data_IF_980149923259
#
_entry.id   IF_980149923259
#
_cell.length_a   1.000
_cell.length_b   1.000
_cell.length_c   1.000
_cell.angle_alpha   90.00
_cell.angle_beta   90.00
_cell.angle_gamma   90.00
#
_symmetry.space_group_name_H-M   'P 1'
#
loop_
_entity.id
_entity.type
_entity.pdbx_description
1 polymer ?
#
# COMPACT_ATOMS: atom_id res chain seq x y z
N UNK A 1 19.40 -61.13 28.91
CA UNK A 1 18.09 -60.34 28.86
C UNK A 1 17.86 -59.97 27.26
N UNK A 2 16.45 -60.53 27.02
CA UNK A 2 16.04 -60.77 26.18
C UNK A 2 14.42 -59.88 26.13
N UNK A 3 14.95 -58.86 24.86
CA UNK A 3 13.15 -58.75 24.43
C UNK A 3 13.23 -57.42 23.07
N UNK A 4 12.92 -58.67 22.08
CA UNK A 4 12.51 -58.58 20.62
C UNK A 4 11.18 -57.75 20.75
N UNK A 5 10.61 -56.58 19.67
CA UNK A 5 9.29 -56.59 19.66
C UNK A 5 9.13 -55.24 18.69
N UNK A 6 9.17 -55.14 17.84
CA UNK A 6 7.94 -55.97 16.70
C UNK A 6 7.43 -54.61 15.51
N UNK A 7 8.33 -54.88 14.51
CA UNK A 7 7.93 -54.45 12.77
C UNK A 7 6.53 -54.76 12.49
N UNK A 8 6.02 -53.93 12.26
CA UNK A 8 4.39 -53.75 11.34
C UNK A 8 4.54 -53.03 10.60
N UNK A 9 4.29 -53.55 9.20
CA UNK A 9 4.25 -53.26 7.55
C UNK A 9 3.20 -52.86 7.85
N UNK A 10 2.62 -51.61 7.20
CA UNK A 10 1.17 -51.57 6.67
C UNK A 10 1.23 -51.37 5.22
N UNK A 11 0.27 -52.42 4.71
CA UNK A 11 -0.07 -52.50 3.29
C UNK A 11 -0.55 -51.13 2.70
N UNK A 12 0.07 -51.30 1.67
CA UNK A 12 -0.39 -50.58 0.19
C UNK A 12 -1.54 -50.85 -0.34
N UNK A 13 -3.22 -49.38 -0.38
CA UNK A 13 -4.03 -49.67 -1.09
C UNK A 13 -3.82 -49.05 -2.35
N UNK A 14 -3.95 -49.58 -3.72
CA UNK A 14 -3.82 -49.13 -4.77
C UNK A 14 -5.12 -48.73 -5.25
N UNK A 15 -5.78 -47.74 -5.11
CA UNK A 15 -7.22 -47.18 -5.52
C UNK A 15 -6.98 -46.86 -7.19
N UNK A 16 -7.53 -47.44 -8.00
CA UNK A 16 -7.52 -47.34 -9.61
C UNK A 16 -9.10 -46.52 -9.90
N UNK A 17 -8.17 -45.46 -9.99
CA UNK A 17 -9.72 -44.63 -11.15
C UNK A 17 -9.91 -44.74 -12.15
N UNK A 18 -11.10 -45.09 -12.60
CA UNK A 18 -11.53 -45.11 -13.89
C UNK A 18 -11.31 -44.08 -14.99
N UNK A 19 -11.04 -44.18 -16.24
CA UNK A 19 -11.26 -43.35 -17.55
C UNK A 19 -12.35 -43.30 -17.79
N UNK A 20 -13.32 -42.44 -17.72
CA UNK A 20 -14.28 -42.03 -18.17
C UNK A 20 -14.15 -41.36 -19.68
N UNK A 21 -13.95 -42.41 -20.90
CA UNK A 21 -14.14 -41.39 -22.12
C UNK A 21 -15.51 -41.46 -22.39
N UNK A 22 -15.57 -40.17 -22.74
CA UNK A 22 -17.44 -39.51 -23.37
C UNK A 22 -17.08 -39.06 -24.73
N UNK A 23 -17.40 -39.61 -25.83
CA UNK A 23 -18.02 -39.42 -26.77
C UNK A 23 -17.84 -38.01 -27.86
N UNK A 24 -16.91 -37.61 -28.48
CA UNK A 24 -17.41 -36.70 -29.77
C UNK A 24 -18.81 -36.93 -30.03
N UNK A 25 -19.69 -35.40 -30.02
CA UNK A 25 -20.69 -35.95 -30.81
C UNK A 25 -20.67 -34.10 -31.87
N UNK A 26 -21.24 -33.86 -32.90
CA UNK A 26 -20.90 -33.48 -33.90
C UNK A 26 -21.64 -32.07 -34.03
N UNK A 27 -21.39 -31.23 -34.91
CA UNK A 27 -21.87 -30.18 -35.59
C UNK A 27 -23.44 -29.62 -35.75
N UNK A 28 -23.47 -28.68 -35.40
CA UNK A 28 -24.78 -28.40 -35.35
C UNK A 28 -24.76 -26.74 -36.20
N UNK A 29 -24.82 -26.39 -37.23
CA UNK A 29 -25.02 -24.77 -37.87
C UNK A 29 -26.07 -24.59 -37.66
N UNK A 30 -26.56 -23.15 -37.01
CA UNK A 30 -27.83 -22.40 -36.87
C UNK A 30 -28.42 -21.79 -35.89
N UNK A 31 -29.34 -20.74 -35.70
CA UNK A 31 -29.07 -18.89 -36.34
C UNK A 31 -29.24 -18.23 -35.82
N UNK A 32 -28.55 -17.04 -36.32
CA UNK A 32 -28.77 -15.87 -35.80
C UNK A 32 -30.48 -15.00 -34.85
N UNK A 33 -29.76 -14.53 -33.84
CA UNK A 33 -31.25 -14.06 -33.15
C UNK A 33 -30.74 -12.66 -33.54
N UNK A 34 -32.24 -12.25 -33.98
CA UNK A 34 -32.59 -11.09 -34.43
C UNK A 34 -32.36 -9.59 -33.08
N UNK A 35 -32.37 -8.57 -32.75
CA UNK A 35 -32.88 -7.36 -32.52
C UNK A 35 -33.41 -7.73 -31.02
N UNK A 36 -32.55 -7.31 -30.08
CA UNK A 36 -33.08 -6.50 -29.26
C UNK A 36 -33.85 -5.19 -28.71
N UNK A 37 -34.54 -5.17 -28.33
CA UNK A 37 -35.71 -3.92 -28.22
C UNK A 37 -34.82 -3.25 -26.81
N UNK A 38 -34.60 -1.83 -27.31
CA UNK A 38 -34.35 -0.53 -26.10
C UNK A 38 -35.13 -0.60 -25.11
N UNK A 39 -34.30 -0.92 -23.75
CA UNK A 39 -35.21 -0.77 -22.30
C UNK A 39 -35.13 0.67 -22.05
N UNK A 40 -36.15 1.16 -21.95
CA UNK A 40 -35.88 2.37 -21.13
C UNK A 40 -36.00 2.16 -19.90
N UNK A 41 -34.43 2.65 -19.34
CA UNK A 41 -33.77 2.93 -17.67
C UNK A 41 -34.86 4.05 -17.44
N UNK A 42 -35.92 3.60 -16.67
CA UNK A 42 -37.10 4.83 -15.85
C UNK A 42 -35.23 5.07 -14.57
N UNK A 43 -35.24 6.26 -14.78
CA UNK A 43 -34.34 7.41 -14.11
C UNK A 43 -35.05 7.21 -12.53
N UNK A 44 -35.13 6.68 -11.86
CA UNK A 44 -35.21 6.67 -10.32
C UNK A 44 -34.55 7.80 -9.49
N UNK A 45 -35.35 9.10 -9.25
CA UNK A 45 -34.49 9.85 -8.62
C UNK A 45 -33.95 9.11 -7.56
N UNK A 46 -32.82 8.70 -7.30
CA UNK A 46 -32.52 8.41 -5.91
C UNK A 46 -32.22 9.70 -5.01
N UNK A 47 -33.62 10.11 -4.08
CA UNK A 47 -33.27 10.83 -3.05
C UNK A 47 -31.66 10.53 -2.21
N UNK A 48 -30.89 11.63 -2.66
CA UNK A 48 -29.43 11.42 -1.58
C UNK A 48 -29.07 12.16 -0.50
N UNK A 49 -29.93 11.00 0.72
CA UNK A 49 -29.37 11.15 1.87
C UNK A 49 -28.22 12.68 2.04
N UNK A 50 -28.34 13.31 3.15
CA UNK A 50 -27.90 14.47 3.37
C UNK A 50 -26.45 14.06 3.42
N UNK A 51 -25.42 14.40 2.92
CA UNK A 51 -23.96 14.25 3.37
C UNK A 51 -23.61 14.52 4.73
N UNK A 52 -22.68 14.34 5.89
CA UNK A 52 -21.93 14.42 6.82
C UNK A 52 -21.47 15.97 6.50
N UNK A 53 -20.93 16.95 7.33
CA UNK A 53 -20.65 18.04 7.10
C UNK A 53 -19.18 17.58 6.77
N UNK A 54 -18.68 16.61 7.31
CA UNK A 54 -17.08 15.96 6.57
C UNK A 54 -17.03 15.44 5.08
N UNK A 55 -17.81 14.47 4.79
CA UNK A 55 -18.26 14.41 3.67
C UNK A 55 -18.33 15.41 2.61
N UNK A 56 -18.44 16.73 3.04
CA UNK A 56 -18.50 17.82 2.35
C UNK A 56 -17.53 18.56 2.44
N UNK A 57 -16.73 18.64 3.33
CA UNK A 57 -15.52 19.10 3.56
C UNK A 57 -14.06 18.12 3.08
N UNK A 58 -14.23 16.68 2.71
CA UNK A 58 -13.40 15.64 1.85
C UNK A 58 -13.69 16.19 0.24
N UNK A 59 -14.84 16.06 0.03
CA UNK A 59 -15.51 16.42 -1.14
C UNK A 59 -14.60 18.19 -2.05
N UNK A 60 -14.58 19.11 -1.10
CA UNK A 60 -14.28 20.15 -1.25
C UNK A 60 -12.50 20.41 -1.16
N UNK A 61 -11.89 19.62 -0.40
CA UNK A 61 -10.67 19.04 -0.82
C UNK A 61 -10.00 18.74 -1.90
N UNK A 62 -10.74 17.74 -2.36
CA UNK A 62 -10.33 16.96 -3.16
C UNK A 62 -10.63 17.29 -4.80
N UNK A 63 -11.33 18.31 -4.77
CA UNK A 63 -11.90 19.58 -6.13
C UNK A 63 -10.46 20.84 -5.87
N UNK A 64 -10.45 21.07 -4.76
CA UNK A 64 -9.35 21.68 -4.77
C UNK A 64 -7.99 21.72 -5.24
N UNK A 65 -7.75 20.26 -4.97
CA UNK A 65 -6.69 19.48 -5.12
C UNK A 65 -6.66 19.25 -6.51
N UNK A 66 -7.60 18.83 -7.03
CA UNK A 66 -7.75 18.32 -8.55
C UNK A 66 -7.52 19.58 -9.16
N UNK A 67 -8.23 20.64 -9.02
CA UNK A 67 -8.27 22.04 -10.20
C UNK A 67 -6.99 22.78 -9.54
N UNK A 68 -5.82 22.35 -8.72
CA UNK A 68 -4.84 22.81 -8.69
C UNK A 68 -3.97 22.10 -8.93
N UNK A 69 -4.10 20.65 -9.39
CA UNK A 69 -3.07 19.85 -10.28
C UNK A 69 -2.99 19.91 -11.77
N UNK A 70 -4.53 20.56 -12.30
CA UNK A 70 -4.84 21.13 -13.56
C UNK A 70 -4.01 22.35 -13.72
N UNK A 71 -4.20 23.45 -13.05
CA UNK A 71 -3.22 24.64 -12.94
C UNK A 71 -2.32 23.90 -13.30
N UNK A 72 -0.85 23.40 -12.34
CA UNK A 72 -0.17 23.13 -12.65
C UNK A 72 0.31 22.11 -13.58
N UNK A 73 -0.28 21.22 -14.20
CA UNK A 73 -0.59 20.83 -15.48
C UNK A 73 -0.57 22.26 -17.09
N UNK A 74 -1.56 23.24 -16.70
CA UNK A 74 -1.31 24.09 -17.37
C UNK A 74 -0.10 24.67 -17.78
N UNK A 75 0.47 24.98 -16.38
CA UNK A 75 2.12 25.91 -16.65
C UNK A 75 2.93 25.06 -16.96
N UNK A 76 2.94 23.34 -16.84
CA UNK A 76 4.05 22.85 -17.38
C UNK A 76 3.69 22.95 -19.08
N UNK A 77 2.70 23.08 -19.48
CA UNK A 77 2.46 22.96 -20.65
C UNK A 77 2.88 24.62 -21.85
N UNK A 78 3.03 25.17 -20.47
CA UNK A 78 3.14 26.73 -21.42
C UNK A 78 4.55 26.66 -21.50
N UNK A 79 5.09 27.28 -22.65
CA UNK A 79 6.55 27.55 -22.71
C UNK A 79 7.43 28.56 -22.05
N UNK A 80 6.17 30.04 -21.62
CA UNK A 80 6.79 30.65 -20.96
C UNK A 80 6.89 30.36 -19.20
N UNK A 81 6.14 29.31 -18.91
CA UNK A 81 6.14 29.29 -17.11
C UNK A 81 7.82 28.46 -16.93
N UNK A 82 8.37 29.33 -16.12
CA UNK A 82 10.03 28.75 -15.42
C UNK A 82 9.63 27.94 -14.51
N UNK A 83 10.84 26.97 -13.94
CA UNK A 83 10.72 25.85 -12.87
C UNK A 83 10.40 26.72 -11.85
N UNK A 84 10.54 27.48 -11.24
CA UNK A 84 10.56 29.27 -10.12
C UNK A 84 8.72 29.35 -10.08
N UNK A 85 8.04 29.10 -11.29
CA UNK A 85 6.09 29.68 -11.82
C UNK A 85 5.79 28.38 -10.75
N UNK A 86 6.72 26.76 -11.29
CA UNK A 86 5.77 25.55 -11.35
C UNK A 86 6.10 25.71 -9.69
N UNK A 87 7.32 25.35 -9.17
CA UNK A 87 7.59 25.72 -7.53
C UNK A 87 7.02 26.62 -6.54
N UNK A 88 6.98 27.49 -7.16
CA UNK A 88 5.68 28.59 -6.54
C UNK A 88 4.48 28.00 -6.49
N UNK A 89 3.74 27.56 -7.66
CA UNK A 89 2.31 27.11 -8.12
C UNK A 89 1.92 25.62 -6.56
N UNK A 90 3.54 24.78 -6.68
CA UNK A 90 3.37 23.60 -6.21
C UNK A 90 3.48 23.71 -4.23
N UNK A 91 4.00 25.58 -3.95
CA UNK A 91 4.20 25.82 -2.37
C UNK A 91 2.98 26.61 -2.59
N UNK A 92 1.88 27.03 -3.25
CA UNK A 92 0.81 27.82 -2.89
C UNK A 92 -0.35 26.94 -2.66
N UNK A 93 -0.22 25.48 -3.24
CA UNK A 93 -0.90 24.04 -3.05
C UNK A 93 -1.46 24.03 -1.38
N UNK A 94 -0.24 24.08 -0.91
CA UNK A 94 -0.74 23.41 0.72
C UNK A 94 -0.30 24.71 1.81
N UNK A 95 -1.15 25.20 2.10
CA UNK A 95 -1.45 26.36 2.61
C UNK A 95 -2.14 25.42 4.20
N UNK A 96 -1.33 26.78 5.20
CA UNK A 96 -2.18 26.33 6.53
C UNK A 96 -3.27 26.51 7.19
N UNK A 97 -3.79 25.65 7.57
CA UNK A 97 -5.74 26.36 7.90
C UNK A 97 -5.81 27.37 9.09
N UNK A 98 -6.31 28.17 8.29
CA UNK A 98 -6.92 29.02 9.12
C UNK A 98 -8.24 28.59 10.32
N UNK A 99 -8.42 28.34 11.33
CA UNK A 99 -9.23 28.26 12.08
C UNK A 99 -9.43 26.82 12.90
N UNK A 100 -10.41 26.59 13.98
CA UNK A 100 -10.58 25.20 14.59
C UNK A 100 -10.78 24.57 14.03
N UNK A 101 -9.94 23.15 14.20
CA UNK A 101 -10.20 22.10 13.52
C UNK A 101 -11.59 20.99 14.41
N UNK A 102 -12.24 20.80 13.17
CA UNK A 102 -13.68 19.40 13.68
C UNK A 102 -12.93 18.78 14.35
N UNK A 103 -13.28 17.89 14.77
CA UNK A 103 -12.76 16.74 15.89
C UNK A 103 -12.68 15.59 14.91
N UNK A 104 -11.45 14.89 15.39
CA UNK A 104 -10.98 13.59 14.40
C UNK A 104 -11.96 12.95 14.00
N UNK A 105 -12.15 12.10 12.75
CA UNK A 105 -13.18 11.47 12.17
C UNK A 105 -13.21 10.21 12.71
N UNK A 106 -14.64 9.80 12.72
CA UNK A 106 -14.77 7.86 12.43
C UNK A 106 -13.86 7.30 12.10
N UNK A 107 -13.65 6.73 12.47
CA UNK A 107 -12.80 5.20 11.86
C UNK A 107 -13.40 4.27 10.80
N UNK A 108 -14.01 4.85 10.05
CA UNK A 108 -15.13 4.48 9.08
C UNK A 108 -14.22 3.68 7.78
N UNK A 109 -14.63 2.74 7.37
CA UNK A 109 -13.80 2.30 5.95
C UNK A 109 -13.76 3.16 4.81
N UNK A 110 -12.83 2.85 4.10
CA UNK A 110 -12.77 4.16 3.15
C UNK A 110 -12.80 3.35 1.30
N UNK A 111 -13.37 3.79 0.68
CA UNK A 111 -13.29 3.41 -0.66
C UNK A 111 -12.15 3.46 -1.31
N UNK A 112 -11.47 3.92 -1.10
CA UNK A 112 -9.68 4.25 -1.75
C UNK A 112 -8.60 3.95 -0.20
N UNK A 113 -7.96 2.87 -0.37
CA UNK A 113 -7.20 2.86 1.18
C UNK A 113 -5.83 2.50 0.02
N UNK A 114 -5.14 3.32 1.24
CA UNK A 114 -4.00 3.31 1.01
C UNK A 114 -3.03 2.22 2.07
N UNK A 115 -2.73 1.13 2.39
CA UNK A 115 -2.00 0.54 3.28
C UNK A 115 -0.31 0.21 3.35
N UNK A 116 0.43 1.16 3.75
CA UNK A 116 1.60 0.64 3.96
C UNK A 116 2.57 0.51 5.33
N UNK A 117 2.63 -1.40 5.03
CA UNK A 117 4.18 -1.93 6.02
C UNK A 117 5.24 -1.24 5.55
N UNK A 118 5.62 -0.91 7.17
CA UNK A 118 6.77 -0.26 7.29
C UNK A 118 6.84 1.31 6.84
N UNK A 119 6.31 1.60 7.11
CA UNK A 119 6.31 3.29 6.71
C UNK A 119 6.93 4.46 7.26
N UNK A 120 8.15 3.65 8.23
CA UNK A 120 9.55 4.12 8.43
C UNK A 120 9.41 6.06 8.89
N UNK A 121 9.96 6.77 8.58
CA UNK A 121 9.86 8.57 8.97
C UNK A 121 8.67 9.07 8.00
N UNK A 122 7.59 8.05 7.56
CA UNK A 122 6.38 8.64 7.11
C UNK A 122 7.10 8.88 4.90
N UNK A 123 8.20 8.64 4.86
CA UNK A 123 8.40 9.34 2.95
C UNK A 123 7.74 8.38 2.43
N UNK A 124 7.24 7.43 2.67
CA UNK A 124 6.19 6.81 1.75
C UNK A 124 5.15 7.77 1.65
N UNK A 125 4.48 8.04 2.20
CA UNK A 125 3.15 9.23 2.49
C UNK A 125 3.56 10.30 1.39
N UNK A 126 4.68 10.87 1.57
CA UNK A 126 5.04 11.99 0.57
C UNK A 126 5.39 11.53 -0.72
N UNK A 127 6.06 10.50 -0.95
CA UNK A 127 6.10 9.58 -2.16
C UNK A 127 4.56 9.43 -2.96
N UNK A 128 3.73 9.03 -1.80
CA UNK A 128 2.52 8.65 -2.72
C UNK A 128 1.74 9.93 -3.06
N UNK A 129 2.12 10.96 -2.25
CA UNK A 129 1.34 12.41 -2.48
C UNK A 129 2.10 13.54 -4.37
N UNK A 130 3.35 13.00 -4.15
CA UNK A 130 4.14 13.24 -4.89
C UNK A 130 3.98 13.10 -6.17
N UNK A 131 3.58 11.17 -6.28
CA UNK A 131 3.37 10.59 -7.56
C UNK A 131 2.13 10.82 -8.17
N UNK A 132 1.04 11.70 -6.96
CA UNK A 132 0.20 12.59 -8.12
C UNK A 132 0.22 13.93 -9.31
N UNK A 133 1.48 14.32 -8.89
CA UNK A 133 2.40 15.20 -9.37
C UNK A 133 2.87 14.68 -10.95
N UNK A 134 2.09 14.98 -12.20
CA UNK A 134 3.07 14.64 -13.34
C UNK A 134 4.32 15.12 -13.99
N UNK A 135 5.27 15.09 -14.60
CA UNK A 135 6.15 15.09 -14.39
C UNK A 135 6.11 16.50 -15.73
N UNK A 136 7.06 17.11 -15.90
CA UNK A 136 7.02 18.15 -16.49
C UNK A 136 8.39 18.23 -17.58
N UNK A 137 8.48 17.60 -18.87
CA UNK A 137 8.74 17.63 -19.78
C UNK A 137 9.76 18.92 -19.94
N UNK A 138 10.85 19.11 -20.55
CA UNK A 138 11.67 20.63 -21.02
C UNK A 138 11.79 21.73 -19.81
N UNK A 139 10.91 21.62 -18.86
CA UNK A 139 11.78 22.37 -17.29
C UNK A 139 12.61 22.04 -16.44
N UNK A 140 13.29 20.79 -16.42
CA UNK A 140 14.37 20.15 -15.79
C UNK A 140 13.52 19.58 -14.23
N UNK A 141 11.93 18.96 -14.28
CA UNK A 141 11.31 18.42 -13.52
C UNK A 141 10.40 17.26 -13.74
N UNK A 142 11.28 16.62 -14.76
CA UNK A 142 11.27 15.52 -15.12
C UNK A 142 12.45 14.40 -15.15
N UNK A 143 13.62 14.98 -14.86
CA UNK A 143 14.77 14.33 -14.43
C UNK A 143 14.64 14.22 -13.00
N UNK A 144 13.82 15.31 -12.50
CA UNK A 144 14.04 15.45 -11.24
C UNK A 144 12.85 15.86 -10.66
N UNK A 145 11.71 15.10 -10.11
CA UNK A 145 10.10 15.28 -9.72
C UNK A 145 9.93 16.09 -8.55
N UNK A 146 9.53 17.20 -8.08
CA UNK A 146 9.49 18.14 -6.82
C UNK A 146 9.06 16.72 -5.73
N UNK A 147 9.93 17.29 -4.80
CA UNK A 147 9.56 16.16 -3.41
C UNK A 147 9.29 17.59 -2.25
N UNK A 148 7.80 16.29 -1.91
CA UNK A 148 7.19 17.54 -0.54
C UNK A 148 8.04 17.32 0.67
N UNK A 149 8.77 18.72 1.23
CA UNK A 149 9.16 18.75 2.73
C UNK A 149 8.15 18.20 3.79
N UNK A 150 8.19 17.38 4.08
CA UNK A 150 7.01 16.79 5.32
C UNK A 150 6.90 17.57 6.58
N UNK A 151 8.49 18.27 7.04
CA UNK A 151 8.92 18.88 7.76
C UNK A 151 8.09 20.34 7.81
N UNK A 152 8.45 20.70 6.80
CA UNK A 152 8.00 22.30 5.97
C UNK A 152 6.69 22.45 5.50
N UNK A 153 5.97 21.32 4.80
CA UNK A 153 4.79 21.15 4.07
C UNK A 153 5.10 22.28 2.42
N UNK A 154 6.29 22.05 1.91
CA UNK A 154 6.32 23.11 0.94
C UNK A 154 7.22 21.82 0.39
N UNK A 155 7.48 22.38 -1.34
CA UNK A 155 8.46 22.49 -2.49
C UNK A 155 9.39 23.23 -2.38
N UNK A 156 10.41 22.79 -2.84
CA UNK A 156 11.34 23.99 -2.54
C UNK A 156 12.07 23.44 -4.05
N UNK A 157 13.39 24.36 -4.21
CA UNK A 157 14.40 24.48 -5.26
C UNK A 157 15.40 23.21 -4.79
N UNK A 158 15.08 22.97 -3.64
CA UNK A 158 16.42 21.94 -2.98
C UNK A 158 15.77 20.74 -2.55
N UNK A 159 14.67 20.47 -3.01
CA UNK A 159 13.96 18.94 -2.32
C UNK A 159 13.09 18.37 -3.30
N UNK A 160 14.06 17.94 -4.13
CA UNK A 160 13.73 16.92 -4.99
C UNK A 160 14.31 15.38 -5.15
N UNK A 161 13.38 14.51 -5.51
CA UNK A 161 13.22 12.99 -5.99
C UNK A 161 14.48 12.87 -6.44
N UNK A 162 15.87 11.85 -6.18
CA UNK A 162 16.59 11.30 -6.82
C UNK A 162 16.01 10.48 -7.82
N UNK A 163 16.30 10.75 -9.25
CA UNK A 163 16.38 10.15 -10.01
C UNK A 163 15.59 8.55 -10.78
N UNK A 164 14.08 8.55 -10.57
CA UNK A 164 13.80 7.22 -11.04
C UNK A 164 13.85 6.57 -9.63
N UNK A 165 12.78 7.23 -8.50
CA UNK A 165 12.16 6.62 -7.21
C UNK A 165 11.13 5.19 -7.96
N UNK A 166 11.18 4.21 -7.53
CA UNK A 166 10.91 3.31 -7.78
C UNK A 166 9.05 3.29 -7.10
N UNK A 167 8.88 3.79 -6.18
CA UNK A 167 7.88 3.95 -5.33
C UNK A 167 7.07 4.86 -6.30
N UNK A 168 7.52 6.06 -6.77
CA UNK A 168 6.82 6.91 -7.07
C UNK A 168 6.87 6.78 -8.92
N UNK A 169 7.22 6.10 -9.40
CA UNK A 169 7.25 5.09 -10.55
C UNK A 169 5.75 4.49 -10.91
N UNK A 170 5.76 3.51 -9.92
CA UNK A 170 5.03 2.36 -9.59
C UNK A 170 3.62 3.26 -9.39
N UNK A 171 3.70 3.82 -8.66
CA UNK A 171 2.62 4.92 -8.19
C UNK A 171 1.96 5.54 -9.05
N UNK A 172 2.62 6.19 -10.00
CA UNK A 172 2.30 7.18 -11.36
C UNK A 172 1.38 6.36 -11.74
N UNK A 173 1.82 4.91 -12.07
CA UNK A 173 1.31 4.12 -13.43
C UNK A 173 0.50 3.50 -12.82
N UNK A 174 -0.21 2.80 -11.28
CA UNK A 174 -1.06 3.05 -10.57
C UNK A 174 -2.25 3.62 -10.97
N UNK A 175 -2.03 5.07 -10.66
CA UNK A 175 -3.20 6.42 -10.76
C UNK A 175 -3.97 6.67 -12.50
N UNK A 176 -2.84 6.34 -12.99
CA UNK A 176 -3.20 6.25 -14.53
C UNK A 176 -4.04 5.02 -15.07
N UNK A 177 -4.22 3.42 -14.17
CA UNK A 177 -4.91 2.92 -14.07
C UNK A 177 -6.15 3.10 -13.94
N UNK A 178 -6.26 3.28 -12.60
CA UNK A 178 -7.18 3.63 -11.77
C UNK A 178 -7.98 4.78 -11.56
N UNK A 179 -7.78 5.66 -12.40
CA UNK A 179 -8.48 7.27 -12.65
C UNK A 179 -8.72 7.60 -11.46
N UNK A 180 -7.40 7.55 -10.48
CA UNK A 180 -7.51 8.35 -8.99
C UNK A 180 -6.42 8.75 -8.59
N UNK A 181 -6.41 9.73 -8.13
CA UNK A 181 -5.78 10.72 -7.28
C UNK A 181 -5.07 10.27 -6.01
N UNK A 182 -4.32 10.61 -5.30
CA UNK A 182 -4.04 10.79 -3.61
C UNK A 182 -4.75 10.89 -2.65
N UNK A 183 -5.20 12.47 -3.22
CA UNK A 183 -6.31 13.23 -2.47
C UNK A 183 -7.79 11.97 -2.37
N UNK A 184 -7.84 10.87 -2.88
CA UNK A 184 -9.08 10.15 -2.62
C UNK A 184 -9.03 9.00 -1.99
N UNK A 185 -7.01 8.80 -1.49
CA UNK A 185 -7.43 7.87 -0.74
C UNK A 185 -7.31 7.89 1.12
N UNK A 186 -7.68 7.26 1.99
CA UNK A 186 -7.33 7.09 3.19
C UNK A 186 -5.83 6.05 3.01
N UNK A 187 -4.94 7.01 3.97
CA UNK A 187 -3.55 6.41 4.36
C UNK A 187 -3.50 5.72 5.93
N UNK A 188 -3.31 4.46 5.50
CA UNK A 188 -2.99 3.64 6.70
C UNK A 188 -1.44 2.88 6.67
N UNK A 189 -0.93 3.83 7.60
CA UNK A 189 1.01 3.48 7.52
C UNK A 189 0.72 2.85 8.98
N UNK A 190 1.84 1.82 8.89
CA UNK A 190 2.36 0.89 10.12
C UNK A 190 3.72 0.73 10.73
N UNK A 191 3.94 1.10 11.57
CA UNK A 191 5.30 1.09 11.80
C UNK A 191 5.25 1.18 13.64
N UNK A 192 6.40 -0.03 14.19
CA UNK A 192 6.52 -0.09 15.16
C UNK A 192 7.49 0.45 16.24
N UNK A 193 8.76 0.55 15.23
CA UNK A 193 9.53 2.10 15.99
C UNK A 193 9.23 2.90 16.63
N UNK A 194 9.77 2.66 17.91
CA UNK A 194 9.31 4.23 18.83
C UNK A 194 10.40 5.21 18.56
N UNK A 195 11.05 5.28 17.98
CA UNK A 195 12.20 6.20 17.37
C UNK A 195 10.95 7.26 15.85
N UNK A 196 10.50 6.57 15.79
CA UNK A 196 9.61 7.25 14.86
C UNK A 196 8.21 8.01 15.34
N UNK A 197 7.83 7.52 16.13
CA UNK A 197 6.66 7.68 16.73
C UNK A 197 6.32 9.15 16.67
N UNK A 198 6.86 9.68 17.06
CA UNK A 198 6.85 11.22 17.73
C UNK A 198 6.86 12.17 15.86
N UNK A 199 7.38 11.56 15.49
CA UNK A 199 7.82 12.40 13.60
C UNK A 199 5.93 11.43 12.98
N UNK A 200 5.86 10.67 13.44
CA UNK A 200 4.75 10.37 12.45
C UNK A 200 3.54 10.67 13.26
N UNK A 201 3.19 10.82 14.47
CA UNK A 201 2.10 11.43 15.07
C UNK A 201 1.93 12.69 14.05
N UNK A 202 2.96 13.71 14.61
CA UNK A 202 3.36 15.18 13.94
C UNK A 202 2.79 15.11 12.72
N UNK A 203 3.16 14.42 11.68
CA UNK A 203 2.83 14.20 10.11
C UNK A 203 1.24 14.19 10.12
N UNK A 204 0.29 13.08 11.17
CA UNK A 204 -0.89 12.59 11.19
C UNK A 204 -1.68 13.78 11.51
N UNK A 205 -1.40 14.73 12.81
CA UNK A 205 -1.89 15.71 13.29
C UNK A 205 -1.76 16.64 11.46
N UNK A 206 -0.58 17.39 11.08
CA UNK A 206 -0.69 17.88 10.09
C UNK A 206 -1.28 17.73 8.90
N UNK A 207 -1.33 16.57 8.65
CA UNK A 207 -2.24 16.60 6.85
C UNK A 207 -3.62 16.20 7.93
N UNK A 208 -4.08 15.86 8.60
CA UNK A 208 -5.92 15.89 9.07
C UNK A 208 -5.99 17.35 9.09
N UNK A 209 -5.38 17.81 9.86
CA UNK A 209 -5.66 19.09 10.57
C UNK A 209 -5.07 20.51 10.33
N UNK A 210 -3.71 20.41 10.35
CA UNK A 210 -3.07 21.80 9.93
C UNK A 210 -2.57 22.32 8.47
N UNK A 211 -3.46 21.59 7.28
CA UNK A 211 -3.03 21.81 6.39
C UNK A 211 -4.53 21.86 5.71
N UNK A 212 -4.74 22.45 4.26
CA UNK A 212 -5.61 22.76 3.36
C UNK A 212 -5.13 23.31 1.70
N UNK A 213 -6.01 22.54 0.70
CA UNK A 213 -6.31 21.27 0.73
C UNK A 213 -5.89 20.22 1.49
N UNK A 214 -6.19 19.22 1.65
CA UNK A 214 -5.60 17.72 2.36
C UNK A 214 -5.37 17.45 1.08
N UNK A 215 -3.87 16.56 1.06
CA UNK A 215 -3.41 15.97 -0.41
C UNK A 215 -3.58 14.47 -0.27
N UNK A 216 -4.31 13.61 0.99
CA UNK A 216 -4.90 12.72 1.37
C UNK A 216 -6.00 12.84 2.16
N UNK A 217 -7.25 11.98 1.93
CA UNK A 217 -8.48 12.21 2.45
C UNK A 217 -8.38 11.95 3.64
N UNK A 218 -7.53 11.24 4.45
CA UNK A 218 -7.30 11.20 6.06
C UNK A 218 -5.69 10.24 6.02
N UNK A 219 -5.23 10.77 6.86
CA UNK A 219 -3.83 10.29 7.09
C UNK A 219 -4.02 9.34 8.77
N UNK A 220 -3.31 8.32 8.56
CA UNK A 220 -3.39 7.49 10.22
C UNK A 220 -2.29 6.68 10.20
N UNK A 221 -1.62 7.18 11.33
CA UNK A 221 -0.38 6.10 11.86
C UNK A 221 -0.43 4.67 12.87
N UNK A 222 -0.11 4.16 12.75
CA UNK A 222 -0.23 2.87 14.01
C UNK A 222 1.20 2.20 14.30
N UNK A 223 1.88 3.39 15.09
CA UNK A 223 3.08 3.55 15.33
C UNK A 223 3.45 2.86 16.94
N UNK A 224 2.13 1.56 17.13
CA UNK A 224 2.88 0.77 18.11
C UNK A 224 2.10 -0.49 17.60
N UNK A 225 2.12 -0.91 16.17
CA UNK A 225 1.67 -1.77 15.73
C UNK A 225 2.69 -1.87 14.17
N UNK A 226 2.83 -3.22 14.32
CA UNK A 226 3.94 -3.83 13.14
C UNK A 226 3.17 -4.87 12.33
N UNK A 227 3.64 -4.73 11.10
CA UNK A 227 2.80 -5.79 9.65
C UNK A 227 3.27 -7.41 10.43
N UNK A 228 2.38 -8.61 10.50
CA UNK A 228 3.11 -9.50 11.06
C UNK A 228 2.11 -10.71 10.32
N UNK A 229 2.55 -11.91 10.75
CA UNK A 229 1.77 -12.85 10.22
C UNK A 229 0.96 -13.25 10.70
N UNK A 230 0.40 -12.49 12.34
CA UNK A 230 -0.44 -12.94 13.37
C UNK A 230 -0.89 -12.02 13.67
N UNK A 231 -1.51 -11.87 14.50
CA UNK A 231 -2.33 -10.52 15.31
C UNK A 231 -1.98 -10.79 16.88
N UNK A 232 -1.77 -10.07 17.37
CA UNK A 232 -1.45 -9.90 18.85
C UNK A 232 -0.03 -9.45 19.32
N UNK A 233 0.41 -9.44 20.46
CA UNK A 233 1.59 -9.27 21.08
C UNK A 233 3.15 -9.72 20.27
N UNK A 234 3.86 -8.67 20.09
CA UNK A 234 5.19 -9.29 19.28
C UNK A 234 6.35 -8.57 19.70
N UNK A 235 7.55 -8.77 18.95
CA UNK A 235 8.37 -7.90 19.38
C UNK A 235 9.30 -7.27 18.18
N UNK A 236 9.42 -6.36 18.03
CA UNK A 236 10.73 -5.63 16.96
C UNK A 236 11.99 -5.10 17.45
N UNK A 237 12.99 -5.78 16.69
CA UNK A 237 14.10 -5.58 17.00
C UNK A 237 14.46 -4.12 16.05
N UNK A 238 15.33 -3.41 17.40
CA UNK A 238 16.40 -2.25 16.55
C UNK A 238 17.30 -2.59 16.69
N UNK A 239 18.05 -1.77 15.54
CA UNK A 239 19.08 -2.10 14.57
C UNK A 239 19.92 -0.86 15.82
N UNK A 240 20.94 -0.77 16.28
CA UNK A 240 21.70 0.03 17.04
C UNK A 240 22.95 0.57 16.54
N UNK A 241 23.41 -0.30 15.39
CA UNK A 241 24.60 -0.32 14.65
C UNK A 241 25.21 1.31 14.25
N UNK A 242 24.43 1.36 13.34
CA UNK A 242 24.06 2.88 12.49
C UNK A 242 23.65 4.22 12.83
N UNK A 243 23.68 4.43 13.94
CA UNK A 243 23.19 5.71 14.68
C UNK A 243 23.89 6.53 13.85
N UNK A 244 24.73 6.61 13.04
CA UNK A 244 25.29 8.21 12.33
C UNK A 244 25.02 8.29 11.06
N UNK A 245 23.95 7.40 10.85
CA UNK A 245 23.08 7.47 9.14
C UNK A 245 21.69 7.56 9.53
N UNK A 246 21.31 7.53 10.54
CA UNK A 246 19.18 7.66 10.81
C UNK A 246 18.93 6.59 10.44
N UNK A 247 20.29 5.35 9.96
CA UNK A 247 19.21 4.04 9.88
C UNK A 247 18.99 3.37 11.08
N UNK A 248 18.39 3.99 12.35
CA UNK A 248 17.46 2.42 13.10
C UNK A 248 16.41 1.33 12.25
N UNK A 249 17.10 0.96 11.61
CA UNK A 249 16.54 0.16 11.03
C UNK A 249 15.97 -0.80 12.26
N UNK A 250 14.32 -1.53 11.69
CA UNK A 250 14.04 -2.29 12.44
C UNK A 250 13.44 -3.61 11.80
N UNK A 251 13.33 -4.83 12.60
CA UNK A 251 12.98 -5.99 12.15
C UNK A 251 11.97 -6.52 13.33
N UNK A 252 11.27 -7.38 12.69
CA UNK A 252 10.96 -8.55 13.29
C UNK A 252 11.60 -9.53 13.62
N UNK A 253 12.23 -10.39 12.93
CA UNK A 253 13.59 -11.62 12.88
C UNK A 253 14.56 -10.86 13.67
N UNK A 254 14.53 -12.07 14.59
CA UNK A 254 15.56 -11.76 15.86
C UNK A 254 17.11 -12.23 14.85
N UNK A 255 17.07 -12.83 13.88
CA UNK A 255 18.04 -13.42 13.22
C UNK A 255 18.50 -12.59 11.55
N UNK A 256 17.90 -11.71 11.77
CA UNK A 256 18.34 -10.42 10.77
C UNK A 256 19.78 -9.85 10.92
N UNK A 257 20.54 -9.63 10.06
CA UNK A 257 21.87 -9.25 10.04
C UNK A 257 21.99 -8.14 11.13
N UNK A 258 21.28 -7.07 10.93
CA UNK A 258 21.53 -5.87 11.44
C UNK A 258 21.36 -6.17 12.73
N UNK A 259 20.61 -6.56 13.18
CA UNK A 259 20.07 -6.99 14.68
C UNK A 259 20.74 -7.64 15.62
N UNK A 260 21.65 -9.03 14.51
CA UNK A 260 22.83 -9.76 15.08
C UNK A 260 23.98 -8.82 15.06
N UNK A 261 24.57 -7.94 14.35
CA UNK A 261 25.66 -7.06 14.51
C UNK A 261 25.12 -6.28 15.77
N UNK A 262 23.84 -5.82 16.25
CA UNK A 262 24.02 -4.73 17.64
C UNK A 262 24.64 -5.57 18.45
N UNK A 263 25.51 -4.90 19.73
CA UNK A 263 26.39 -5.76 19.52
C UNK A 263 26.00 -6.65 21.14
N UNK A 264 25.76 -8.04 21.21
CA UNK A 264 25.70 -8.80 21.78
C UNK A 264 23.95 -8.70 22.67
N UNK A 265 23.69 -7.50 22.80
CA UNK A 265 22.41 -7.38 23.79
C UNK A 265 21.30 -7.52 23.25
N UNK A 266 20.77 -8.52 23.30
CA UNK A 266 19.63 -9.06 22.86
C UNK A 266 18.52 -8.30 23.28
N UNK A 267 18.49 -6.98 23.89
CA UNK A 267 17.71 -6.17 24.45
C UNK A 267 16.94 -5.03 23.85
N UNK A 268 17.93 -4.13 22.59
CA UNK A 268 16.67 -2.97 22.09
C UNK A 268 15.59 -3.92 20.92
N UNK A 269 14.43 -4.78 22.18
CA UNK A 269 13.18 -5.18 21.22
C UNK A 269 12.36 -4.59 22.24
N UNK A 270 11.52 -3.79 21.41
CA UNK A 270 10.19 -3.13 21.98
C UNK A 270 9.11 -3.78 21.44
N UNK A 271 7.81 -3.89 22.79
CA UNK A 271 6.65 -4.76 22.56
C UNK A 271 5.99 -4.06 22.24
N UNK A 272 5.15 -4.31 21.27
CA UNK A 272 4.50 -4.00 20.21
C UNK A 272 3.62 -4.93 19.66
N UNK A 273 2.46 -4.28 19.08
CA UNK A 273 1.05 -4.99 18.28
C UNK A 273 1.11 -5.57 16.66
N UNK A 274 1.03 -7.22 16.97
CA UNK A 274 1.24 -7.57 15.68
C UNK A 274 -0.15 -7.27 14.95
N UNK A 275 0.04 -6.95 13.52
CA UNK A 275 -1.16 -6.87 12.84
C UNK A 275 -1.18 -7.33 11.57
N UNK A 276 -2.24 -8.34 11.30
CA UNK A 276 -2.33 -8.88 9.60
C UNK A 276 -2.52 -8.32 8.75
N UNK A 277 -1.91 -8.77 7.64
CA UNK A 277 -2.90 -7.57 6.38
C UNK A 277 -4.23 -8.05 6.12
N UNK A 278 -4.71 -8.79 6.74
CA UNK A 278 -6.65 -9.43 7.00
C UNK A 278 -6.82 -8.42 7.73
N UNK A 279 -6.88 -8.20 8.98
CA UNK A 279 -7.31 -8.00 9.85
C UNK A 279 -7.45 -6.29 9.60
N UNK A 280 -5.80 -5.53 8.85
CA UNK A 280 -6.40 -4.34 8.98
C UNK A 280 -6.82 -3.62 7.78
N UNK A 281 -6.93 -4.98 6.53
CA UNK A 281 -8.02 -4.52 4.86
C UNK A 281 -9.09 -4.34 5.66
N UNK A 282 -9.85 -5.58 6.38
CA UNK A 282 -11.39 -5.55 6.67
C UNK A 282 -11.41 -4.26 7.04
N UNK A 283 -10.52 -3.52 8.51
CA UNK A 283 -11.08 -2.49 9.65
C UNK A 283 -10.86 -1.07 8.29
N UNK A 284 -9.67 -1.34 7.56
CA UNK A 284 -9.75 0.13 6.57
C UNK A 284 -10.26 0.19 5.30
N UNK A 285 -10.73 -0.80 4.76
CA UNK A 285 -11.26 -0.67 2.92
C UNK A 285 -12.40 -1.31 2.97
N UNK A 286 -13.18 -0.46 2.25
CA UNK A 286 -14.84 -0.96 1.85
C UNK A 286 -14.47 -1.66 0.71
N UNK A 287 -15.28 -3.14 0.76
CA UNK A 287 -15.39 -4.18 -0.49
C UNK A 287 -16.77 -3.84 -1.31
N UNK A 288 -16.42 -2.46 -1.69
CA UNK A 288 -17.64 -2.14 -2.72
C UNK A 288 -16.65 -2.30 -4.32
N UNK A 289 -18.03 -1.79 -5.31
CA UNK A 289 -17.42 -1.97 -6.17
C UNK A 289 -16.62 -0.59 -6.81
N UNK A 290 -15.45 -1.04 -7.50
CA UNK A 290 -15.31 0.03 -8.14
C UNK A 290 -13.82 0.85 -7.35
N UNK A 291 -14.11 0.45 -5.64
CA UNK A 291 -12.95 0.56 -4.85
C UNK A 291 -11.22 0.18 -5.05
N UNK A 292 -10.53 0.58 -4.47
CA UNK A 292 -9.23 0.29 -4.98
C UNK A 292 -8.28 -0.04 -3.91
N UNK A 293 -7.65 -0.86 -3.50
CA UNK A 293 -6.80 -0.99 -2.39
C UNK A 293 -5.43 -0.91 -2.97
N UNK A 294 -4.77 0.38 -2.24
CA UNK A 294 -2.83 -0.01 -2.85
C UNK A 294 -2.03 -0.62 -1.57
N UNK A 295 -1.60 -1.58 -1.50
CA UNK A 295 -0.68 -2.44 -0.43
C UNK A 295 0.88 -1.91 -1.10
N UNK A 296 1.19 -1.42 0.09
CA UNK A 296 2.71 -1.17 0.23
C UNK A 296 3.64 -1.46 0.87
N UNK A 297 4.46 -2.87 1.00
CA UNK A 297 4.89 -3.58 1.47
C UNK A 297 6.51 -3.82 1.82
N UNK A 298 7.19 -3.26 2.81
CA UNK A 298 8.71 -3.43 3.15
C UNK A 298 8.94 -3.28 4.38
N UNK A 299 9.14 -4.45 4.56
CA UNK A 299 8.94 -5.00 6.21
C UNK A 299 10.10 -5.40 6.74
N UNK A 300 11.56 -5.49 6.58
CA UNK A 300 12.55 -6.23 6.40
C UNK A 300 12.90 -7.77 6.82
N UNK A 301 12.12 -8.18 6.11
CA UNK A 301 11.88 -9.41 5.92
C UNK A 301 10.85 -10.31 6.44
N UNK A 302 10.30 -9.62 7.57
CA UNK A 302 8.57 -9.72 7.78
C UNK A 302 7.55 -10.21 6.61
N UNK A 303 7.76 -9.65 4.98
CA UNK A 303 6.95 -9.49 4.10
C UNK A 303 6.03 -11.15 3.19
N UNK A 304 7.07 -11.94 3.60
CA UNK A 304 6.51 -13.51 3.48
C UNK A 304 5.56 -13.83 4.70
N UNK A 305 5.79 -13.77 5.81
CA UNK A 305 5.18 -14.23 6.94
C UNK A 305 3.34 -13.68 6.84
N UNK A 306 3.23 -12.25 6.33
CA UNK A 306 2.12 -11.20 6.35
C UNK A 306 1.31 -11.51 5.11
N UNK A 307 1.99 -11.78 3.64
CA UNK A 307 1.68 -12.85 2.68
C UNK A 307 0.95 -13.73 2.65
N UNK A 308 1.93 -14.45 3.38
CA UNK A 308 1.56 -16.03 3.81
C UNK A 308 -0.11 -15.87 4.38
N UNK A 309 -0.46 -15.36 5.11
CA UNK A 309 -1.42 -14.80 6.13
C UNK A 309 -2.64 -14.56 5.43
N UNK A 310 -2.41 -13.29 4.49
CA UNK A 310 -3.77 -12.90 3.55
C UNK A 310 -3.81 -14.11 2.46
N UNK A 311 -3.06 -15.00 1.87
CA UNK A 311 -2.95 -15.97 1.02
C UNK A 311 -3.80 -17.29 1.60
N UNK A 312 -3.34 -17.63 2.71
CA UNK A 312 -4.67 -18.46 3.30
C UNK A 312 -5.41 -18.19 3.97
N UNK A 313 -5.96 -16.76 4.29
CA UNK A 313 -7.05 -16.21 4.78
C UNK A 313 -7.71 -16.15 3.41
N UNK A 314 -7.68 -15.65 2.53
CA UNK A 314 -7.86 -15.39 0.98
C UNK A 314 -8.47 -14.05 0.55
N UNK A 315 -8.26 -13.32 1.69
CA UNK A 315 -8.92 -12.11 1.60
C UNK A 315 -8.69 -11.05 0.95
N UNK A 316 -7.54 -11.06 0.13
CA UNK A 316 -7.19 -10.31 -1.00
C UNK A 316 -8.21 -11.10 -2.24
N UNK A 317 -8.43 -12.03 -2.30
CA UNK A 317 -8.85 -12.75 -3.62
C UNK A 317 -9.99 -12.83 -3.24
N UNK A 318 -10.99 -12.29 -1.93
CA UNK A 318 -12.64 -12.29 -1.34
C UNK A 318 -12.73 -10.65 -2.16
N UNK A 319 -11.47 -9.81 -2.02
CA UNK A 319 -12.03 -8.68 -2.00
C UNK A 319 -11.97 -8.10 -3.56
N UNK A 320 -10.91 -8.84 -4.31
CA UNK A 320 -10.44 -8.44 -5.99
C UNK A 320 -11.37 -9.30 -6.68
N UNK A 321 -12.54 -10.14 -6.51
CA UNK A 321 -13.96 -10.80 -6.76
C UNK A 321 -15.19 -10.03 -6.36
N UNK A 322 -14.56 -9.52 -5.51
CA UNK A 322 -16.16 -8.24 -5.54
C UNK A 322 -15.75 -7.07 -6.52
N UNK A 323 -14.92 -7.01 -7.22
CA UNK A 323 -14.89 -5.55 -7.80
C UNK A 323 -13.98 -4.83 -7.29
N UNK A 324 -13.39 -4.83 -6.57
CA UNK A 324 -12.40 -3.85 -5.87
C UNK A 324 -10.77 -4.18 -6.39
N UNK A 325 -9.85 -2.86 -7.27
CA UNK A 325 -8.87 -3.15 -7.71
C UNK A 325 -8.08 -3.40 -6.10
N UNK A 326 -6.80 -4.70 -6.55
CA UNK A 326 -5.75 -4.46 -5.51
C UNK A 326 -4.56 -4.30 -5.97
N UNK A 327 -3.78 -3.57 -5.71
CA UNK A 327 -2.12 -3.14 -6.26
C UNK A 327 -1.37 -3.50 -4.85
N UNK A 328 -0.57 -4.34 -5.14
CA UNK A 328 0.37 -4.37 -4.88
C UNK A 328 1.86 -4.41 -4.78
N UNK A 329 2.24 -3.22 -4.26
CA UNK A 329 4.23 -2.95 -4.46
C UNK A 329 5.15 -3.82 -3.57
N UNK A 330 5.55 -4.75 -3.75
CA UNK A 330 6.45 -5.40 -2.89
C UNK A 330 7.62 -5.47 -3.36
N UNK A 331 8.88 -4.99 -1.98
CA UNK A 331 10.21 -4.48 -1.75
C UNK A 331 10.20 -6.24 -0.86
N UNK A 332 10.84 -6.72 -1.63
CA UNK A 332 11.42 -8.24 -0.86
C UNK A 332 12.78 -8.03 -0.82
N UNK A 333 13.27 -8.72 0.74
CA UNK A 333 14.44 -8.79 1.08
C UNK A 333 14.99 -10.18 0.43
N UNK A 334 16.54 -10.16 0.27
CA UNK A 334 17.17 -11.24 -0.28
C UNK A 334 17.10 -12.39 1.10
N UNK A 335 16.92 -13.56 0.60
CA UNK A 335 17.64 -14.24 1.55
C UNK A 335 18.62 -14.34 2.63
N UNK A 336 19.75 -13.73 2.27
CA UNK A 336 21.34 -14.12 2.72
C UNK A 336 21.03 -12.25 3.80
N UNK A 337 19.85 -11.54 3.71
CA UNK A 337 19.49 -10.96 4.73
C UNK A 337 18.93 -10.75 5.74
N UNK A 338 17.62 -11.85 5.09
CA UNK A 338 16.46 -12.38 6.35
C UNK A 338 17.15 -13.87 6.96
N UNK A 339 18.02 -14.37 6.44
CA UNK A 339 18.37 -15.43 6.91
C UNK A 339 17.58 -17.05 5.84
N UNK A 340 18.92 -17.91 5.63
CA UNK A 340 18.31 -18.84 4.63
C UNK A 340 17.00 -19.70 4.97
N UNK A 341 16.75 -20.00 6.68
CA UNK A 341 16.08 -20.79 6.74
C UNK A 341 14.93 -20.25 6.95
N UNK A 342 14.28 -18.75 6.55
CA UNK A 342 13.11 -17.91 7.31
C UNK A 342 12.27 -18.04 5.42
N UNK A 343 12.82 -18.57 4.21
CA UNK A 343 12.48 -18.58 2.84
C UNK A 343 11.97 -19.54 2.30
N UNK A 344 10.98 -20.12 2.02
CA UNK A 344 10.47 -20.74 0.61
C UNK A 344 10.13 -20.56 0.14
N UNK A 345 11.39 -20.58 -0.85
CA UNK A 345 11.18 -19.90 -2.48
C UNK A 345 9.77 -20.44 -3.13
N UNK A 346 10.13 -21.48 -3.17
CA UNK A 346 8.50 -22.35 -3.75
C UNK A 346 7.25 -21.99 -3.42
N UNK A 347 7.14 -22.02 -2.00
CA UNK A 347 6.02 -21.24 -1.33
C UNK A 347 5.55 -20.05 -1.77
N UNK A 348 6.81 -19.12 -1.81
CA UNK A 348 6.52 -17.57 -2.21
C UNK A 348 6.18 -17.61 -3.36
N UNK A 349 6.68 -18.36 -4.39
CA UNK A 349 6.19 -18.55 -5.84
C UNK A 349 4.12 -19.50 -6.29
N UNK A 350 4.25 -19.93 -5.53
CA UNK A 350 3.12 -20.34 -5.39
C UNK A 350 1.79 -19.50 -4.98
N UNK A 351 2.34 -18.47 -3.92
CA UNK A 351 1.71 -17.35 -3.14
C UNK A 351 1.19 -16.62 -4.13
N UNK A 352 2.73 -15.82 -4.82
CA UNK A 352 2.26 -14.59 -5.82
C UNK A 352 1.52 -15.07 -6.70
N UNK A 353 1.59 -16.66 -7.81
CA UNK A 353 1.15 -16.97 -8.48
C UNK A 353 -0.53 -17.04 -8.50
N UNK A 354 -0.90 -17.89 -6.83
CA UNK A 354 -2.40 -17.47 -6.79
C UNK A 354 -2.73 -16.21 -6.42
N UNK A 355 -2.28 -14.95 -5.91
CA UNK A 355 -2.73 -13.89 -5.97
C UNK A 355 -3.16 -13.21 -7.46
N UNK A 356 -1.95 -13.29 -7.97
CA UNK A 356 -2.11 -12.92 -9.28
C UNK A 356 -3.34 -13.37 -10.31
N UNK A 357 -4.11 -14.91 -10.22
CA UNK A 357 -4.85 -16.05 -10.43
C UNK A 357 -6.24 -14.66 -10.33
N UNK A 358 -6.28 -15.01 -8.89
CA UNK A 358 -7.36 -14.22 -8.30
C UNK A 358 -7.52 -12.50 -8.63
N UNK A 359 -6.38 -11.71 -9.28
CA UNK A 359 -6.86 -10.76 -10.22
C UNK A 359 -6.14 -9.58 -9.34
N UNK A 360 -4.79 -9.85 -8.03
CA UNK A 360 -4.49 -9.13 -7.08
C UNK A 360 -3.35 -8.63 -8.76
N UNK A 361 -3.08 -7.19 -8.42
CA UNK A 361 -1.84 -6.77 -9.59
C UNK A 361 -0.59 -6.88 -8.59
N UNK A 362 0.20 -7.60 -8.59
CA UNK A 362 1.61 -6.98 -8.35
C UNK A 362 2.49 -6.74 -9.09
N UNK A 363 3.10 -5.59 -8.42
CA UNK A 363 4.25 -4.34 -9.14
C UNK A 363 5.48 -5.19 -7.76
N UNK A 364 6.38 -5.31 -8.94
CA UNK A 364 8.01 -5.94 -7.90
C UNK A 364 8.84 -4.45 -8.02
N UNK A 365 8.93 -3.92 -6.65
CA UNK A 365 9.97 -3.28 -6.33
C UNK A 365 11.21 -3.40 -6.53
N UNK A 366 12.21 -2.35 -6.64
CA UNK A 366 13.35 -2.90 -6.77
C UNK A 366 13.96 -3.84 -5.58
N UNK A 367 14.29 -4.88 -5.39
CA UNK A 367 14.87 -6.03 -4.61
C UNK A 367 15.23 -4.99 -3.51
N UNK A 368 15.22 -4.41 -2.15
CA UNK A 368 15.89 -3.90 -1.19
C UNK A 368 17.40 -5.33 -0.62
N UNK A 369 18.68 -4.28 -1.15
CA UNK A 369 19.80 -4.93 -0.99
C UNK A 369 21.22 -5.11 -2.24
N UNK A 370 20.83 -4.04 -3.23
CA UNK A 370 21.93 -3.85 -3.77
C UNK A 370 22.77 -3.49 -3.50
#
# INVERSE_FOLDING_TARGET
>A
MTLAGSLRAYVATLGVFFVALHTLTQFGTGPSPTSAKSRHLSLQHDKQEPKSSQGQHDDESIEKMRSWRNQYQQLCQDERSTKEDLLRSLSELLQPRTGASSEPNNDEPCKYTILDFGANVGDSLGKFIDSGIEPCPGKDLDKNPPRLDLDTIRYSNDNFHKRGNPLIRSSRSIWKQVESLPEWYCYYGVEGNPRFTPRLLSLEERFNHDVLPQPMRRVRFLTQTVGAGKDGPTKIYLDTVNEAQNFWGSSILPAHKDVVKSDGSVQAAASVEGITLSTLLLKTAQKVEGGHVLIKMDIEGGEYAVLDEAYQRGVLCDYAQSNVTIHLILETHRPDVIGESNFDLEKWRNVKQSLRDCGVILQTGRDAGR
#
